data_IF_643525362579
#
_entry.id   IF_643525362579
#
_cell.length_a   1.000
_cell.length_b   1.000
_cell.length_c   1.000
_cell.angle_alpha   90.00
_cell.angle_beta   90.00
_cell.angle_gamma   90.00
#
_symmetry.space_group_name_H-M   'P 1'
#
loop_
_entity.id
_entity.type
_entity.pdbx_description
1 polymer ?
#
# COMPACT_ATOMS: atom_id res chain seq x y z
N UNK A 1 8.15 15.00 -3.54
CA UNK A 1 8.48 15.33 -2.41
C UNK A 1 9.79 15.25 -2.23
N UNK A 2 10.14 16.29 -1.30
CA UNK A 2 11.46 16.72 -1.17
C UNK A 2 11.37 17.23 0.54
N UNK A 3 11.43 15.69 1.41
CA UNK A 3 11.49 16.35 2.98
C UNK A 3 11.89 14.83 3.78
N UNK A 4 12.62 15.04 4.72
CA UNK A 4 13.72 14.56 5.17
C UNK A 4 13.31 12.79 5.98
N UNK A 5 12.07 12.13 4.82
CA UNK A 5 11.53 10.95 5.51
C UNK A 5 11.18 11.02 6.49
N UNK A 6 10.80 11.64 7.48
CA UNK A 6 10.49 12.36 8.70
C UNK A 6 8.78 12.64 8.93
N UNK A 7 7.93 11.79 9.26
CA UNK A 7 6.99 11.64 9.09
C UNK A 7 6.53 12.84 10.77
N UNK A 8 5.94 13.66 10.32
CA UNK A 8 5.34 14.79 11.30
C UNK A 8 3.91 14.16 11.77
N UNK A 9 3.01 13.78 10.96
CA UNK A 9 1.74 13.19 11.90
C UNK A 9 2.11 12.08 12.88
N UNK A 10 3.31 11.54 12.72
CA UNK A 10 3.21 10.34 13.74
C UNK A 10 3.73 10.81 15.50
N UNK A 11 3.02 10.12 16.42
CA UNK A 11 3.50 10.85 18.10
C UNK A 11 4.71 9.75 17.99
N UNK A 12 5.87 10.69 18.34
CA UNK A 12 7.05 9.79 19.35
C UNK A 12 6.30 8.37 20.37
N UNK A 13 7.25 7.96 20.79
CA UNK A 13 6.44 6.56 21.22
C UNK A 13 7.41 7.44 22.47
N UNK A 14 6.47 7.48 23.77
CA UNK A 14 6.64 8.06 25.01
C UNK A 14 7.12 7.05 25.98
N UNK A 15 8.92 7.00 25.74
CA UNK A 15 9.56 5.57 26.57
C UNK A 15 10.48 6.40 27.56
N UNK A 16 10.16 5.53 28.71
CA UNK A 16 11.08 5.62 29.67
C UNK A 16 12.44 5.77 29.53
N UNK A 17 13.27 6.38 29.31
CA UNK A 17 14.43 6.39 28.87
C UNK A 17 15.92 6.87 29.86
N UNK A 18 17.25 6.16 29.35
CA UNK A 18 18.12 6.83 29.80
C UNK A 18 18.22 8.46 30.01
N UNK A 19 19.39 8.65 30.65
CA UNK A 19 19.82 10.39 30.77
C UNK A 19 21.29 10.28 29.77
N UNK A 20 21.13 11.12 29.00
CA UNK A 20 22.44 11.22 28.37
C UNK A 20 23.06 12.39 28.49
N UNK A 21 24.52 11.88 29.39
CA UNK A 21 24.98 13.45 29.96
C UNK A 21 26.47 13.51 29.16
N UNK A 22 25.98 14.85 28.44
CA UNK A 22 27.59 15.41 27.97
C UNK A 22 28.48 16.04 28.96
N UNK A 23 29.45 15.31 28.65
CA UNK A 23 30.58 15.77 29.86
C UNK A 23 32.00 16.59 29.10
N UNK A 24 31.70 18.36 29.05
CA UNK A 24 32.35 19.31 28.77
C UNK A 24 32.57 19.18 27.28
N UNK A 25 31.28 19.55 26.55
CA UNK A 25 31.21 19.06 24.84
C UNK A 25 32.24 20.04 24.52
N UNK A 26 33.11 20.26 23.58
CA UNK A 26 33.90 21.42 22.74
C UNK A 26 33.10 22.08 21.77
N UNK A 27 31.99 21.17 21.26
CA UNK A 27 31.57 21.96 19.71
C UNK A 27 30.31 22.31 20.19
N UNK A 28 29.51 23.51 20.09
CA UNK A 28 27.97 23.46 20.14
C UNK A 28 27.37 22.62 18.80
N UNK A 29 27.86 21.92 17.92
CA UNK A 29 27.50 21.51 16.39
C UNK A 29 27.48 19.80 16.90
N UNK A 30 28.72 19.37 17.89
CA UNK A 30 28.23 18.19 18.03
C UNK A 30 26.93 17.63 19.33
N UNK A 31 26.85 19.16 20.43
CA UNK A 31 26.13 19.10 21.23
C UNK A 31 24.41 18.70 20.32
N UNK A 32 24.19 19.83 19.02
CA UNK A 32 23.42 19.47 18.31
C UNK A 32 23.21 17.90 17.47
N UNK A 33 24.28 17.29 17.00
CA UNK A 33 24.18 16.56 16.20
C UNK A 33 23.86 15.15 17.20
N UNK A 34 24.46 15.53 18.48
CA UNK A 34 24.06 14.12 19.90
C UNK A 34 22.69 14.54 20.07
N UNK A 35 21.45 15.37 20.08
CA UNK A 35 19.82 15.58 20.80
C UNK A 35 19.38 14.94 18.93
N UNK A 36 20.38 15.19 18.09
CA UNK A 36 19.59 14.67 16.71
C UNK A 36 19.38 13.15 16.95
N UNK A 37 20.60 12.75 16.77
CA UNK A 37 20.71 11.04 17.42
C UNK A 37 20.02 10.72 18.75
N UNK A 38 19.63 11.45 19.40
CA UNK A 38 18.76 11.25 20.94
C UNK A 38 17.36 10.93 19.99
N UNK A 39 16.74 12.24 19.40
CA UNK A 39 15.36 12.28 18.75
C UNK A 39 15.28 11.16 18.10
N UNK A 40 15.90 10.89 17.64
CA UNK A 40 16.31 9.49 16.53
C UNK A 40 15.60 8.28 16.70
N UNK A 41 16.12 7.92 18.04
CA UNK A 41 16.37 6.95 19.10
C UNK A 41 15.51 6.87 20.53
N UNK A 42 14.30 8.29 20.14
CA UNK A 42 13.39 8.27 21.23
C UNK A 42 13.85 8.78 22.40
N UNK A 43 15.61 9.01 22.97
CA UNK A 43 16.07 9.87 24.21
C UNK A 43 15.45 10.89 24.42
N UNK A 44 15.14 11.59 24.86
CA UNK A 44 14.48 12.92 25.33
C UNK A 44 15.13 13.69 26.20
N UNK A 45 15.79 13.14 27.45
CA UNK A 45 16.56 13.68 28.23
C UNK A 45 18.01 13.71 28.14
N UNK A 46 18.48 15.03 28.04
CA UNK A 46 20.18 15.59 28.11
C UNK A 46 20.40 16.22 29.36
N UNK A 47 21.34 15.84 29.87
CA UNK A 47 22.55 16.82 30.25
C UNK A 47 23.67 17.14 30.23
N UNK A 48 24.10 17.99 30.21
CA UNK A 48 25.33 19.19 30.11
C UNK A 48 26.19 19.62 30.58
N UNK A 49 27.14 19.37 30.83
CA UNK A 49 28.23 19.67 32.35
C UNK A 49 28.80 20.74 31.53
N UNK A 50 29.32 21.57 32.26
CA UNK A 50 30.32 22.32 31.72
C UNK A 50 30.62 22.81 30.07
N UNK A 51 29.66 23.11 29.15
CA UNK A 51 29.93 23.12 27.80
C UNK A 51 31.29 24.14 27.59
N UNK A 52 32.06 23.77 27.00
CA UNK A 52 33.22 24.43 26.62
C UNK A 52 32.97 26.02 26.22
N UNK A 53 31.68 26.11 24.97
CA UNK A 53 31.39 27.34 24.18
C UNK A 53 30.19 27.99 24.74
N UNK A 54 29.74 27.60 26.20
CA UNK A 54 28.44 28.14 26.51
C UNK A 54 27.65 27.26 26.45
N UNK A 55 26.07 28.01 26.70
CA UNK A 55 24.71 27.56 26.58
C UNK A 55 23.45 28.40 26.84
N UNK A 56 22.87 28.82 26.00
CA UNK A 56 22.42 27.87 25.44
C UNK A 56 23.25 28.21 23.96
N UNK A 57 23.26 28.09 22.74
CA UNK A 57 24.19 27.57 21.89
C UNK A 57 24.10 27.74 20.23
N UNK A 58 23.72 28.35 19.54
CA UNK A 58 22.88 28.48 17.98
C UNK A 58 23.18 27.65 17.31
N UNK A 59 24.79 26.98 17.41
CA UNK A 59 25.50 25.71 16.61
C UNK A 59 24.55 24.44 16.73
N UNK A 60 24.48 24.08 17.99
CA UNK A 60 23.68 23.01 18.44
C UNK A 60 22.15 23.22 18.22
N UNK A 61 21.68 24.50 17.95
CA UNK A 61 20.27 24.56 17.27
C UNK A 61 20.37 23.89 15.80
N UNK A 62 20.88 24.79 15.45
CA UNK A 62 21.33 24.29 13.65
C UNK A 62 21.57 23.09 13.35
N UNK A 63 22.36 23.03 14.38
CA UNK A 63 22.62 21.19 13.68
C UNK A 63 21.97 19.97 14.25
N UNK A 64 21.03 20.07 15.34
CA UNK A 64 19.83 19.54 16.02
C UNK A 64 19.09 19.02 14.89
N UNK A 65 18.54 19.72 13.88
CA UNK A 65 17.60 19.48 12.71
C UNK A 65 16.29 18.81 12.79
N UNK A 66 15.73 19.34 13.85
CA UNK A 66 14.22 19.63 14.22
C UNK A 66 14.47 18.30 15.38
N UNK A 67 15.22 18.53 16.24
CA UNK A 67 15.47 17.60 17.65
C UNK A 67 15.33 18.82 18.63
N UNK A 68 14.90 20.01 18.30
CA UNK A 68 14.96 21.27 18.89
C UNK A 68 14.22 20.79 20.77
N UNK A 69 13.43 19.89 20.59
CA UNK A 69 12.58 19.55 22.14
C UNK A 69 13.57 19.33 23.11
N UNK A 70 15.16 18.41 22.86
CA UNK A 70 15.87 17.87 23.53
C UNK A 70 16.92 19.11 24.15
N UNK A 71 16.96 19.92 23.37
CA UNK A 71 18.10 20.85 23.69
C UNK A 71 17.57 22.07 24.66
N UNK A 72 15.95 22.18 24.38
CA UNK A 72 15.21 23.03 25.44
C UNK A 72 14.57 22.60 26.31
N UNK A 73 14.93 21.28 26.51
CA UNK A 73 14.37 20.30 27.91
C UNK A 73 15.94 20.19 28.98
N UNK A 74 17.08 20.58 28.29
CA UNK A 74 18.37 20.31 28.09
C UNK A 74 19.07 20.97 29.75
N UNK A 75 19.09 19.95 30.59
CA UNK A 75 19.78 20.47 32.08
C UNK A 75 21.16 20.62 32.17
N UNK A 76 21.53 21.95 32.81
CA UNK A 76 22.68 22.30 32.49
C UNK A 76 23.58 22.16 34.45
N UNK A 77 24.60 21.34 34.20
CA UNK A 77 25.55 21.37 35.00
C UNK A 77 26.66 21.83 35.13
N UNK A 78 27.22 22.58 36.37
CA UNK A 78 28.84 22.37 36.53
C UNK A 78 29.77 21.19 36.59
N UNK A 79 29.03 20.06 37.49
CA UNK A 79 30.53 19.24 37.73
C UNK A 79 29.48 17.62 37.04
N UNK A 80 30.22 16.95 36.63
CA UNK A 80 29.62 15.93 36.77
C UNK A 80 29.20 14.63 38.28
N UNK A 81 29.58 15.34 38.94
CA UNK A 81 28.80 14.61 40.44
C UNK A 81 27.42 15.26 40.67
N UNK A 82 27.43 16.70 40.14
CA UNK A 82 26.20 16.73 40.44
C UNK A 82 24.83 16.40 39.10
N UNK A 83 25.53 16.47 38.02
CA UNK A 83 24.76 15.39 37.01
C UNK A 83 24.29 14.42 37.08
N UNK A 84 24.91 13.80 37.73
CA UNK A 84 24.88 12.34 38.21
C UNK A 84 24.17 11.95 39.74
N UNK A 85 24.05 12.77 40.23
CA UNK A 85 23.36 12.83 41.82
C UNK A 85 22.01 11.53 41.98
N UNK A 86 20.97 11.74 41.32
CA UNK A 86 19.91 10.79 41.60
C UNK A 86 20.15 9.17 40.03
N UNK A 87 21.33 9.85 39.72
CA UNK A 87 21.48 8.22 39.52
C UNK A 87 21.96 7.22 39.92
N UNK A 88 21.14 5.98 39.59
CA UNK A 88 21.31 5.06 40.08
C UNK A 88 22.19 3.54 39.48
N UNK A 89 22.04 3.95 38.78
CA UNK A 89 23.17 3.10 37.61
C UNK A 89 23.47 4.31 36.34
N UNK A 90 25.00 4.11 36.19
CA UNK A 90 25.81 5.22 35.78
C UNK A 90 26.89 4.37 34.80
N UNK A 91 26.64 4.73 33.43
CA UNK A 91 27.81 4.09 32.04
C UNK A 91 28.81 5.06 31.95
N UNK A 92 30.02 4.92 32.11
CA UNK A 92 30.84 5.61 31.19
C UNK A 92 31.37 5.49 29.81
N UNK A 93 31.15 5.94 28.91
CA UNK A 93 31.66 5.75 27.50
C UNK A 93 33.23 5.75 26.93
N UNK A 94 34.48 5.01 26.70
CA UNK A 94 35.44 5.46 26.72
C UNK A 94 36.38 3.85 25.54
N UNK A 95 37.06 4.45 24.62
CA UNK A 95 37.82 3.48 24.03
C UNK A 95 39.19 3.44 24.77
N UNK A 96 39.90 3.82 25.34
CA UNK A 96 40.95 3.51 26.48
C UNK A 96 40.54 2.38 27.32
N UNK A 97 41.83 1.52 27.34
CA UNK A 97 41.74 0.78 28.83
C UNK A 97 42.25 1.80 29.73
N UNK A 98 41.42 1.15 30.68
CA UNK A 98 41.51 1.80 32.30
C UNK A 98 41.68 1.15 33.24
N UNK A 99 42.85 1.22 34.08
CA UNK A 99 43.63 0.09 35.42
C UNK A 99 42.39 -0.05 36.35
N UNK A 100 41.42 0.96 36.13
CA UNK A 100 40.00 0.58 37.16
C UNK A 100 39.72 -0.92 37.41
N UNK A 101 39.40 -1.44 38.51
CA UNK A 101 38.68 -2.78 38.60
C UNK A 101 37.03 -2.91 38.40
N UNK A 102 36.67 -2.29 36.53
CA UNK A 102 35.22 -2.22 36.74
C UNK A 102 34.87 -3.27 35.49
N UNK A 103 33.59 -3.69 35.58
CA UNK A 103 33.11 -4.17 34.54
C UNK A 103 32.97 -3.31 33.31
N UNK A 104 33.69 -4.01 31.73
CA UNK A 104 33.80 -3.55 30.52
C UNK A 104 32.94 -3.78 29.80
N UNK A 105 31.67 -3.09 29.61
CA UNK A 105 30.79 -3.71 28.31
C UNK A 105 30.82 -3.35 27.18
N UNK A 106 29.82 -4.46 26.12
CA UNK A 106 29.76 -3.66 24.54
C UNK A 106 28.37 -2.84 24.75
N UNK A 107 28.19 -2.09 23.74
CA UNK A 107 27.23 -1.55 23.81
C UNK A 107 25.61 -2.04 23.94
N UNK A 108 25.34 -3.17 23.21
CA UNK A 108 24.15 -4.26 23.51
C UNK A 108 23.96 -4.44 24.80
N UNK A 109 25.06 -4.80 25.51
CA UNK A 109 25.13 -5.40 27.06
C UNK A 109 24.63 -4.34 27.70
N UNK A 110 24.91 -3.09 27.39
CA UNK A 110 24.68 -1.84 28.29
C UNK A 110 23.31 -1.75 27.99
N UNK A 111 22.72 -1.79 27.04
CA UNK A 111 21.80 -1.48 26.71
C UNK A 111 20.53 -2.25 27.15
N UNK A 112 20.52 -3.39 27.33
CA UNK A 112 20.27 -4.42 28.22
C UNK A 112 20.32 -4.36 29.62
N UNK A 113 21.23 -3.93 30.36
CA UNK A 113 21.05 -3.75 31.68
C UNK A 113 20.11 -2.24 31.91
N UNK A 114 20.42 -1.37 31.04
CA UNK A 114 19.67 0.10 31.13
C UNK A 114 17.95 -0.22 30.35
N UNK A 115 17.59 -1.28 29.96
CA UNK A 115 16.45 -1.11 29.67
C UNK A 115 15.65 -2.04 31.02
N UNK A 116 16.59 -3.17 31.46
CA UNK A 116 15.97 -4.18 32.66
C UNK A 116 16.21 -3.44 33.53
N UNK A 117 16.92 -2.05 34.02
CA UNK A 117 17.22 -1.53 35.11
C UNK A 117 15.83 0.41 35.27
N UNK A 118 15.70 0.66 34.15
CA UNK A 118 14.24 1.56 33.86
C UNK A 118 13.18 0.45 34.00
N UNK A 119 12.91 -0.91 33.43
CA UNK A 119 11.75 -1.31 34.00
C UNK A 119 11.32 -1.91 35.36
N UNK A 120 12.49 -2.07 36.56
CA UNK A 120 12.74 -2.30 37.43
C UNK A 120 11.83 -0.53 38.53
N UNK A 121 11.54 0.49 37.58
CA UNK A 121 11.36 1.68 38.28
C UNK A 121 12.37 1.83 39.91
N UNK A 122 13.35 1.67 39.57
CA UNK A 122 14.47 1.53 40.72
C UNK A 122 15.48 2.74 40.74
N UNK A 123 15.28 3.41 40.28
CA UNK A 123 16.13 5.21 40.12
C UNK A 123 16.30 5.20 38.77
N UNK A 124 17.36 6.46 38.27
CA UNK A 124 17.65 7.46 36.73
C UNK A 124 19.26 6.22 36.41
N UNK A 125 18.93 6.22 35.11
CA UNK A 125 20.07 5.32 34.51
C UNK A 125 20.89 6.51 33.99
N UNK A 126 22.20 6.88 33.65
CA UNK A 126 22.75 7.85 33.08
C UNK A 126 24.33 7.68 32.40
N UNK A 127 24.26 7.57 31.13
CA UNK A 127 25.33 7.43 30.15
C UNK A 127 25.93 8.94 30.05
N UNK A 128 27.46 8.69 30.51
CA UNK A 128 28.23 9.67 30.20
C UNK A 128 29.18 9.69 28.73
N UNK A 129 29.52 10.65 28.08
CA UNK A 129 30.48 10.82 27.34
C UNK A 129 30.86 12.33 27.46
N UNK A 130 32.32 12.10 27.06
CA UNK A 130 33.54 12.70 27.14
C UNK A 130 33.65 13.46 26.31
N UNK A 131 34.65 14.33 26.16
CA UNK A 131 35.13 15.28 25.43
C UNK A 131 35.56 14.47 23.88
N UNK A 132 35.61 15.18 23.32
CA UNK A 132 35.78 14.96 21.96
C UNK A 132 37.49 14.75 21.57
N UNK A 133 38.36 15.33 22.32
CA UNK A 133 39.98 14.89 22.39
C UNK A 133 40.54 13.90 23.23
N UNK A 134 39.80 14.15 24.50
CA UNK A 134 40.33 13.49 25.69
C UNK A 134 39.55 12.57 26.09
N UNK A 135 38.33 12.52 25.65
CA UNK A 135 37.20 11.38 26.13
C UNK A 135 36.56 11.59 27.78
N UNK A 136 36.64 11.06 28.74
CA UNK A 136 36.14 10.93 29.86
C UNK A 136 37.39 10.74 30.77
N UNK A 137 37.78 12.15 31.72
CA UNK A 137 39.00 11.49 32.68
C UNK A 137 38.67 10.99 34.00
N UNK A 138 39.78 10.01 34.10
CA UNK A 138 39.94 8.59 35.17
C UNK A 138 39.06 9.37 36.35
N UNK A 139 38.80 10.09 37.07
CA UNK A 139 37.74 10.63 38.42
C UNK A 139 36.35 10.77 37.71
N UNK A 140 36.27 11.08 36.63
CA UNK A 140 35.04 10.60 35.74
C UNK A 140 34.29 9.26 35.09
N UNK A 141 35.38 8.76 35.01
CA UNK A 141 35.06 7.18 35.05
C UNK A 141 34.98 6.63 36.20
N UNK A 142 35.77 6.90 37.36
CA UNK A 142 35.57 6.48 38.17
C UNK A 142 34.43 6.55 39.32
N UNK A 143 33.30 7.18 39.06
CA UNK A 143 32.13 7.76 39.67
C UNK A 143 31.03 6.50 38.68
N UNK A 144 31.59 6.08 37.92
CA UNK A 144 30.58 5.15 37.01
C UNK A 144 31.11 3.66 37.39
N UNK A 145 29.15 2.92 37.24
CA UNK A 145 29.31 1.84 38.06
C UNK A 145 29.89 0.33 36.97
N UNK A 146 29.80 1.04 35.22
CA UNK A 146 30.52 -0.25 34.29
C UNK A 146 31.16 0.92 33.34
N UNK A 147 31.92 0.08 32.60
CA UNK A 147 32.67 1.23 31.68
C UNK A 147 31.87 0.66 30.23
N UNK A 148 31.61 1.22 29.09
CA UNK A 148 31.14 0.67 28.04
C UNK A 148 31.92 1.43 26.76
N UNK A 149 32.68 0.24 26.36
CA UNK A 149 33.74 0.35 24.92
C UNK A 149 33.20 -0.42 24.05
N UNK A 150 33.02 1.04 23.25
CA UNK A 150 32.91 0.17 21.46
C UNK A 150 33.86 -0.97 20.87
N UNK A 151 33.53 -2.13 20.09
CA UNK A 151 34.32 -2.93 19.37
C UNK A 151 34.43 -2.43 18.23
N UNK A 152 35.46 -1.44 18.12
CA UNK A 152 35.76 -0.61 16.57
C UNK A 152 37.03 -1.10 16.59
N UNK A 153 37.55 -0.76 15.12
CA UNK A 153 38.85 -0.31 14.69
C UNK A 153 40.03 -0.32 15.63
N UNK A 154 40.66 -1.23 16.71
CA UNK A 154 41.76 -0.82 17.34
C UNK A 154 42.53 0.42 16.60
N UNK A 155 43.00 0.27 15.71
CA UNK A 155 44.18 1.12 14.92
C UNK A 155 43.10 2.96 14.74
N UNK A 156 42.17 2.94 14.74
CA UNK A 156 41.55 4.20 14.85
C UNK A 156 39.80 4.31 15.79
N UNK A 157 40.23 3.63 17.10
CA UNK A 157 39.23 3.89 18.43
C UNK A 157 38.44 4.87 18.65
N UNK A 158 38.74 5.92 18.00
CA UNK A 158 37.41 7.19 18.68
C UNK A 158 36.76 7.94 17.70
N UNK A 159 35.55 7.79 18.03
CA UNK A 159 34.37 7.71 17.81
C UNK A 159 34.08 9.17 18.03
N UNK A 160 33.25 9.95 17.01
CA UNK A 160 32.93 11.26 17.29
C UNK A 160 31.52 11.45 18.15
N UNK A 161 31.35 12.35 19.36
CA UNK A 161 30.79 12.23 20.08
C UNK A 161 29.18 11.83 20.26
N UNK A 162 28.61 12.49 18.96
CA UNK A 162 27.14 12.04 18.46
C UNK A 162 27.23 11.13 17.61
N UNK A 163 27.99 10.08 17.23
CA UNK A 163 28.00 8.93 17.02
C UNK A 163 28.55 7.78 18.13
N UNK A 164 28.89 7.98 19.08
CA UNK A 164 28.84 7.40 20.19
C UNK A 164 27.49 7.32 20.66
N UNK A 165 26.85 8.65 20.71
CA UNK A 165 25.71 9.01 21.28
C UNK A 165 24.22 7.75 20.08
N UNK A 166 24.90 8.36 19.22
CA UNK A 166 23.56 7.85 17.91
C UNK A 166 23.76 6.24 18.25
N UNK A 167 25.28 5.29 18.70
CA UNK A 167 25.16 3.98 18.68
C UNK A 167 24.72 3.37 19.60
N UNK A 168 24.88 4.03 20.95
CA UNK A 168 24.01 3.63 22.00
C UNK A 168 22.41 3.85 22.06
N UNK A 169 21.98 5.22 21.66
CA UNK A 169 20.43 5.05 21.17
C UNK A 169 20.07 4.12 20.33
N UNK A 170 20.47 3.78 19.41
CA UNK A 170 20.24 3.07 18.15
C UNK A 170 20.36 1.43 19.27
N UNK A 171 21.17 0.88 19.84
CA UNK A 171 21.21 -0.65 20.70
C UNK A 171 19.88 -0.44 21.77
N UNK A 172 19.68 0.89 22.51
CA UNK A 172 18.84 1.22 23.72
C UNK A 172 17.29 0.81 22.57
N UNK A 173 16.90 1.62 21.79
CA UNK A 173 15.55 1.31 21.20
C UNK A 173 15.29 0.50 20.47
N UNK A 174 16.47 -0.07 20.06
CA UNK A 174 16.28 -1.49 19.35
C UNK A 174 15.58 -2.68 20.47
N UNK A 175 16.37 -2.63 21.62
CA UNK A 175 15.96 -3.35 22.60
C UNK A 175 14.33 -2.82 23.55
N UNK A 176 14.59 -1.65 23.51
CA UNK A 176 13.16 -1.32 23.89
C UNK A 176 11.91 -1.32 23.23
N UNK A 177 11.91 -1.46 22.16
CA UNK A 177 11.25 -1.52 20.78
C UNK A 177 10.81 -3.14 20.06
N UNK A 178 11.82 -3.92 21.06
CA UNK A 178 11.56 -5.60 20.10
C UNK A 178 12.56 -5.17 19.25
N UNK A 179 12.93 -4.50 18.44
CA UNK A 179 13.79 -4.57 16.84
C UNK A 179 12.06 -4.50 15.90
N UNK A 180 11.41 -3.69 16.65
CA UNK A 180 9.80 -4.03 15.33
C UNK A 180 9.98 -2.91 14.44
N UNK A 181 10.25 -3.30 13.21
CA UNK A 181 10.51 -2.42 12.08
C UNK A 181 9.20 -1.45 11.83
N UNK A 182 8.99 -0.05 11.67
CA UNK A 182 8.31 0.56 11.25
C UNK A 182 7.43 0.17 9.88
N UNK A 183 7.95 -0.54 9.34
CA UNK A 183 7.03 -1.28 7.91
C UNK A 183 6.86 -2.44 7.97
N UNK A 184 6.16 -3.75 8.03
CA UNK A 184 6.65 -4.85 7.21
C UNK A 184 5.84 -5.10 6.33
N UNK A 185 6.35 -6.33 5.71
CA UNK A 185 5.59 -6.51 4.53
C UNK A 185 3.76 -6.43 4.65
N UNK A 186 3.23 -6.41 4.07
CA UNK A 186 1.42 -6.53 4.01
C UNK A 186 1.35 -7.96 4.21
N UNK A 187 0.19 -7.88 5.04
CA UNK A 187 0.14 -9.54 5.64
C UNK A 187 -0.53 -10.57 4.02
N UNK A 188 0.78 -11.39 4.50
CA UNK A 188 0.02 -12.69 2.53
C UNK A 188 -0.96 -12.75 3.21
N UNK A 189 -1.88 -13.45 2.53
CA UNK A 189 -2.64 -14.26 2.35
C UNK A 189 -2.58 -15.25 2.55
N UNK A 190 -3.23 -16.22 3.31
CA UNK A 190 -2.82 -17.15 4.06
C UNK A 190 -2.19 -18.52 2.73
N UNK A 191 -1.30 -19.61 3.51
CA UNK A 191 -0.71 -20.42 2.23
C UNK A 191 -1.60 -20.71 1.64
N UNK A 192 -0.93 -21.78 0.27
CA UNK A 192 -1.78 -22.44 -0.45
C UNK A 192 -1.97 -23.34 -0.31
N UNK A 193 -3.43 -24.42 -0.16
CA UNK A 193 -3.20 -25.65 0.67
C UNK A 193 -2.39 -26.56 -0.56
N UNK A 194 -2.68 -27.64 -0.31
CA UNK A 194 -1.91 -28.68 -1.30
C UNK A 194 -2.67 -29.36 -2.40
N UNK A 195 -4.02 -29.58 -2.06
CA UNK A 195 -4.66 -29.06 -2.70
C UNK A 195 -4.79 -28.38 -3.99
N UNK A 196 -5.05 -27.08 -3.46
CA UNK A 196 -4.72 -25.90 -4.42
C UNK A 196 -3.55 -25.83 -5.69
N UNK A 197 -2.58 -26.07 -4.93
CA UNK A 197 -1.12 -26.67 -5.57
C UNK A 197 -1.81 -27.41 -6.80
N UNK A 198 -2.28 -29.03 -5.97
CA UNK A 198 -2.30 -29.68 -7.26
C UNK A 198 -3.26 -29.52 -8.33
N UNK A 199 -4.50 -29.20 -7.63
CA UNK A 199 -4.80 -28.48 -9.25
C UNK A 199 -4.86 -27.41 -9.84
N UNK A 200 -3.98 -26.20 -9.65
CA UNK A 200 -3.00 -25.41 -10.60
C UNK A 200 -2.01 -26.58 -11.03
N UNK A 201 -1.41 -27.40 -10.65
CA UNK A 201 -0.56 -28.58 -11.74
C UNK A 201 -1.14 -29.53 -12.16
N UNK A 202 -2.52 -29.68 -12.13
CA UNK A 202 -3.11 -30.61 -13.07
C UNK A 202 -3.64 -29.94 -14.25
N UNK A 203 -3.97 -28.62 -14.60
CA UNK A 203 -4.01 -27.74 -15.12
C UNK A 203 -3.14 -27.08 -16.23
N UNK A 204 -2.24 -26.48 -15.48
CA UNK A 204 -1.00 -26.26 -16.13
C UNK A 204 -0.13 -27.65 -16.96
N UNK A 205 -0.31 -28.89 -16.33
CA UNK A 205 0.16 -29.76 -17.23
C UNK A 205 -0.85 -29.90 -18.15
N UNK A 206 -2.27 -30.46 -18.12
CA UNK A 206 -3.21 -30.34 -19.46
C UNK A 206 -3.25 -29.21 -20.75
N UNK A 207 -2.58 -27.78 -20.16
CA UNK A 207 -2.28 -27.09 -21.13
C UNK A 207 -0.78 -26.65 -21.83
N UNK A 208 0.16 -27.57 -21.01
CA UNK A 208 1.65 -27.60 -21.84
C UNK A 208 1.88 -28.74 -22.62
N UNK A 209 0.97 -30.19 -22.21
CA UNK A 209 0.49 -30.91 -23.02
C UNK A 209 0.21 -30.89 -24.38
N UNK A 210 -1.02 -29.69 -24.26
CA UNK A 210 -1.59 -29.27 -26.01
C UNK A 210 -1.01 -28.36 -26.53
N UNK A 211 -0.06 -27.85 -26.30
CA UNK A 211 1.60 -26.93 -27.09
C UNK A 211 2.15 -27.73 -26.70
N UNK A 212 2.44 -28.97 -26.82
CA UNK A 212 3.67 -30.05 -26.80
C UNK A 212 4.92 -29.58 -26.43
N UNK A 213 4.93 -28.82 -25.23
CA UNK A 213 5.92 -28.59 -24.30
C UNK A 213 7.05 -29.43 -23.90
N UNK A 214 6.34 -30.81 -23.35
CA UNK A 214 6.40 -31.57 -22.66
C UNK A 214 7.07 -32.48 -23.22
N UNK A 215 8.67 -32.13 -24.14
CA UNK A 215 9.42 -32.78 -25.22
C UNK A 215 10.77 -33.00 -25.24
N UNK A 216 10.67 -34.28 -25.22
CA UNK A 216 11.03 -35.38 -25.49
C UNK A 216 10.24 -36.45 -24.40
N UNK A 217 10.04 -37.30 -24.71
CA UNK A 217 8.84 -38.15 -24.05
C UNK A 217 9.68 -38.42 -22.43
N UNK A 218 10.56 -38.94 -22.91
CA UNK A 218 11.63 -39.45 -21.92
C UNK A 218 12.22 -38.49 -20.69
N UNK A 219 12.02 -36.98 -21.18
CA UNK A 219 12.44 -36.44 -20.20
C UNK A 219 10.98 -35.72 -19.17
N UNK A 220 9.69 -35.94 -20.07
CA UNK A 220 8.70 -35.62 -19.14
C UNK A 220 8.73 -35.60 -17.47
N UNK A 221 8.64 -36.66 -17.12
CA UNK A 221 8.14 -36.69 -15.42
C UNK A 221 9.79 -35.88 -14.83
N UNK A 222 10.51 -35.97 -15.39
CA UNK A 222 11.78 -34.84 -15.45
C UNK A 222 11.34 -33.51 -14.82
N UNK A 223 10.90 -32.96 -16.35
CA UNK A 223 10.23 -31.62 -16.54
C UNK A 223 8.84 -30.97 -15.37
N UNK A 224 7.90 -32.53 -15.06
CA UNK A 224 7.00 -31.99 -14.50
C UNK A 224 7.52 -31.69 -12.88
N UNK A 225 8.40 -32.89 -12.27
CA UNK A 225 8.96 -32.66 -11.09
C UNK A 225 9.86 -31.57 -10.96
N UNK A 226 10.73 -30.83 -12.16
CA UNK A 226 11.21 -29.23 -11.84
C UNK A 226 10.22 -28.39 -11.85
N UNK A 227 9.25 -28.11 -12.49
CA UNK A 227 7.83 -27.71 -12.39
C UNK A 227 7.64 -27.23 -10.96
N UNK A 228 7.32 -28.31 -10.77
CA UNK A 228 6.67 -28.83 -9.17
C UNK A 228 7.28 -28.54 -8.01
N UNK A 229 8.87 -28.48 -8.13
CA UNK A 229 9.94 -27.83 -7.34
C UNK A 229 9.94 -26.07 -7.75
N UNK A 230 9.80 -25.80 -8.06
CA UNK A 230 9.32 -24.17 -8.40
C UNK A 230 8.35 -23.33 -7.77
N UNK A 231 7.13 -23.83 -8.10
CA UNK A 231 6.81 -23.17 -7.59
C UNK A 231 6.31 -24.02 -5.67
N UNK A 232 7.00 -24.96 -5.42
CA UNK A 232 6.74 -25.59 -4.02
C UNK A 232 8.08 -24.60 -3.29
N UNK A 233 8.60 -24.16 -4.02
CA UNK A 233 10.04 -23.32 -3.18
C UNK A 233 9.23 -21.83 -3.66
N UNK A 234 8.40 -21.57 -4.11
CA UNK A 234 8.43 -20.00 -3.79
C UNK A 234 7.18 -19.60 -2.59
N UNK A 235 6.89 -21.32 -2.14
CA UNK A 235 5.79 -20.65 -0.86
C UNK A 235 4.50 -20.12 -1.12
N UNK A 236 3.79 -20.72 -1.85
CA UNK A 236 2.40 -19.78 -2.49
C UNK A 236 1.48 -19.65 -1.68
N UNK A 237 1.01 -18.08 -1.84
CA UNK A 237 -0.19 -17.50 -0.99
C UNK A 237 -1.46 -18.41 -2.14
N UNK A 238 -2.89 -17.92 -0.92
CA UNK A 238 -3.97 -19.25 -2.14
C UNK A 238 -3.74 -17.57 -2.91
N UNK A 239 -3.45 -16.84 -2.81
CA UNK A 239 -3.76 -15.50 -4.01
C UNK A 239 -2.75 -15.88 -5.06
N UNK A 240 -1.38 -15.88 -4.51
CA UNK A 240 -0.88 -15.99 -5.84
C UNK A 240 -1.23 -17.57 -6.92
N UNK A 241 -1.77 -18.30 -6.25
CA UNK A 241 -2.14 -19.53 -6.24
C UNK A 241 -3.67 -18.64 -7.69
N UNK A 242 -4.34 -18.36 -7.39
CA UNK A 242 -5.68 -17.89 -7.93
C UNK A 242 -4.97 -16.72 -9.32
N UNK A 243 -3.86 -16.08 -9.24
CA UNK A 243 -3.54 -15.28 -10.27
C UNK A 243 -2.89 -16.00 -11.24
N UNK A 244 -1.74 -17.14 -10.83
CA UNK A 244 -1.27 -18.05 -11.70
C UNK A 244 -1.73 -18.79 -12.65
N UNK A 245 -3.22 -19.61 -11.88
CA UNK A 245 -3.96 -19.94 -12.48
C UNK A 245 -5.01 -19.39 -13.34
N UNK A 246 -5.76 -18.12 -13.09
CA UNK A 246 -6.15 -17.07 -14.34
C UNK A 246 -4.74 -16.75 -15.19
N UNK A 247 -3.75 -16.72 -15.11
CA UNK A 247 -2.78 -16.31 -16.26
C UNK A 247 -2.45 -17.63 -16.87
N UNK A 248 -2.72 -18.82 -16.57
CA UNK A 248 -2.65 -20.00 -17.12
C UNK A 248 -3.85 -20.57 -18.13
N UNK A 249 -4.96 -19.86 -17.88
CA UNK A 249 -5.77 -19.74 -18.10
C UNK A 249 -6.31 -18.81 -19.30
N UNK A 250 -5.93 -17.60 -19.10
CA UNK A 250 -5.72 -16.52 -20.14
C UNK A 250 -5.00 -16.82 -21.35
N UNK A 251 -4.31 -17.58 -20.89
CA UNK A 251 -3.03 -17.81 -22.13
C UNK A 251 -3.80 -19.09 -22.98
N UNK A 252 -4.49 -19.74 -22.38
CA UNK A 252 -5.12 -21.22 -23.06
C UNK A 252 -5.87 -21.17 -23.82
N UNK A 253 -7.06 -20.16 -22.91
CA UNK A 253 -8.26 -19.64 -23.90
C UNK A 253 -9.02 -18.91 -24.35
N UNK A 254 -6.79 -17.55 -24.53
CA UNK A 254 -7.44 -16.45 -24.92
C UNK A 254 -8.27 -15.15 -23.97
N UNK A 255 -8.31 -13.81 -23.79
CA UNK A 255 -8.91 -13.31 -23.32
C UNK A 255 -10.79 -13.28 -23.88
N UNK A 256 -11.14 -13.10 -22.63
CA UNK A 256 -12.64 -13.52 -22.72
C UNK A 256 -13.40 -11.96 -22.89
N UNK A 257 -13.06 -11.59 -23.56
CA UNK A 257 -13.31 -9.86 -23.78
C UNK A 257 -12.36 -9.02 -22.51
N UNK A 258 -13.01 -7.75 -22.95
CA UNK A 258 -12.01 -6.63 -22.39
C UNK A 258 -12.38 -6.98 -20.65
N UNK A 259 -11.51 -6.20 -19.79
CA UNK A 259 -11.83 -5.89 -17.97
C UNK A 259 -12.38 -5.12 -18.08
N UNK A 260 -13.43 -5.19 -17.15
CA UNK A 260 -14.19 -4.00 -16.35
C UNK A 260 -13.42 -2.70 -16.92
N UNK A 261 -15.00 -2.44 -17.65
CA UNK A 261 -14.75 -0.90 -18.07
C UNK A 261 -14.26 -0.31 -19.39
N UNK A 262 -13.29 -2.03 -19.87
CA UNK A 262 -13.40 -2.09 -21.41
C UNK A 262 -14.11 -0.54 -21.84
N UNK A 263 -14.15 -0.13 -22.53
CA UNK A 263 -15.08 0.22 -24.29
C UNK A 263 -15.10 -0.16 -25.38
N UNK A 264 -15.74 -1.00 -25.88
CA UNK A 264 -15.36 -1.39 -27.46
C UNK A 264 -15.94 0.03 -28.43
N UNK A 265 -15.15 -0.29 -29.33
CA UNK A 265 -15.36 0.81 -29.99
C UNK A 265 -16.49 0.57 -31.07
N UNK A 266 -17.16 1.73 -31.29
CA UNK A 266 -18.78 1.58 -31.97
C UNK A 266 -18.70 0.24 -33.12
N UNK A 267 -17.64 -0.20 -33.93
CA UNK A 267 -17.76 -1.22 -34.78
C UNK A 267 -17.11 -2.51 -34.25
N UNK A 268 -16.68 -2.78 -33.50
CA UNK A 268 -16.31 -4.09 -32.28
C UNK A 268 -17.96 -4.05 -31.55
N UNK A 269 -18.41 -3.35 -31.36
CA UNK A 269 -19.70 -3.08 -30.61
C UNK A 269 -20.65 -3.64 -31.69
N UNK A 270 -20.68 -3.16 -32.68
CA UNK A 270 -21.95 -3.72 -33.78
C UNK A 270 -21.88 -5.11 -34.37
N UNK A 271 -20.01 -5.48 -34.36
CA UNK A 271 -19.63 -6.69 -34.73
C UNK A 271 -20.23 -7.94 -33.95
N UNK A 272 -20.48 -7.70 -32.53
CA UNK A 272 -20.41 -8.25 -30.87
C UNK A 272 -22.14 -8.51 -31.23
N UNK A 273 -22.85 -7.34 -31.04
CA UNK A 273 -24.18 -7.24 -31.43
C UNK A 273 -24.93 -8.15 -32.62
N UNK A 274 -24.19 -8.25 -33.79
CA UNK A 274 -24.59 -8.59 -35.20
C UNK A 274 -24.10 -10.55 -34.96
N UNK A 275 -22.94 -10.84 -33.89
CA UNK A 275 -23.02 -12.56 -34.10
C UNK A 275 -23.96 -12.92 -32.65
N UNK A 276 -24.25 -12.34 -32.10
CA UNK A 276 -25.39 -12.62 -30.70
C UNK A 276 -26.46 -12.43 -31.61
N UNK A 277 -27.25 -11.42 -32.50
CA UNK A 277 -28.05 -11.69 -32.91
C UNK A 277 -27.97 -12.90 -34.05
N UNK A 278 -27.22 -13.31 -34.77
CA UNK A 278 -27.20 -14.67 -35.53
C UNK A 278 -27.23 -15.62 -34.32
N UNK A 279 -26.48 -15.61 -33.15
CA UNK A 279 -26.72 -16.92 -32.54
C UNK A 279 -27.83 -17.15 -31.91
N UNK A 280 -28.97 -15.97 -31.67
CA UNK A 280 -30.35 -15.97 -31.08
C UNK A 280 -31.29 -16.59 -32.36
N UNK A 281 -31.31 -16.88 -33.24
CA UNK A 281 -31.88 -16.89 -34.42
C UNK A 281 -32.01 -18.77 -34.27
N UNK A 282 -31.23 -19.35 -33.70
CA UNK A 282 -30.78 -20.85 -34.81
C UNK A 282 -31.24 -21.83 -33.60
N UNK A 283 -32.22 -21.04 -32.75
CA UNK A 283 -32.71 -22.20 -31.54
C UNK A 283 -34.05 -22.11 -31.46
N UNK A 284 -34.69 -23.47 -31.56
CA UNK A 284 -36.15 -23.51 -30.89
C UNK A 284 -36.28 -23.01 -29.81
N UNK A 285 -37.53 -22.62 -29.68
CA UNK A 285 -37.83 -21.78 -28.41
C UNK A 285 -37.99 -22.42 -26.96
N UNK A 286 -37.07 -23.11 -26.10
CA UNK A 286 -36.78 -23.35 -24.88
C UNK A 286 -37.62 -22.13 -24.03
N UNK A 287 -38.46 -22.27 -22.88
CA UNK A 287 -38.71 -21.08 -21.78
C UNK A 287 -37.58 -20.78 -21.00
N UNK A 288 -36.78 -20.49 -20.80
CA UNK A 288 -35.55 -20.87 -19.85
C UNK A 288 -35.32 -19.41 -20.05
N UNK A 289 -35.34 -18.35 -19.14
CA UNK A 289 -34.95 -17.38 -19.05
C UNK A 289 -33.41 -16.87 -18.47
N UNK A 290 -32.58 -17.86 -18.88
CA UNK A 290 -31.57 -18.27 -18.66
C UNK A 290 -30.35 -16.98 -19.69
N UNK A 291 -30.72 -17.30 -21.13
CA UNK A 291 -29.98 -16.98 -22.10
C UNK A 291 -29.80 -15.54 -22.37
N UNK A 292 -31.19 -14.30 -22.15
CA UNK A 292 -31.24 -12.90 -22.07
C UNK A 292 -30.83 -12.47 -20.65
N UNK A 293 -30.45 -13.16 -19.86
CA UNK A 293 -29.98 -12.48 -18.49
C UNK A 293 -28.43 -12.59 -18.81
N UNK A 294 -27.63 -13.76 -19.16
CA UNK A 294 -26.50 -13.89 -19.57
C UNK A 294 -25.92 -13.10 -20.48
N UNK A 295 -26.72 -12.37 -22.24
CA UNK A 295 -26.66 -11.46 -22.86
C UNK A 295 -26.90 -10.14 -22.56
N UNK A 296 -27.76 -9.58 -21.59
CA UNK A 296 -27.73 -8.53 -20.86
C UNK A 296 -26.71 -7.92 -20.22
N UNK A 297 -25.96 -9.18 -19.28
CA UNK A 297 -24.84 -8.69 -18.43
C UNK A 297 -23.94 -8.62 -19.25
N UNK A 298 -23.45 -9.18 -20.10
CA UNK A 298 -22.65 -9.30 -21.68
C UNK A 298 -22.51 -7.72 -22.03
N UNK A 299 -23.55 -7.15 -22.73
CA UNK A 299 -24.02 -5.79 -22.77
C UNK A 299 -23.48 -4.67 -22.00
N UNK A 300 -23.89 -5.03 -21.01
CA UNK A 300 -24.02 -4.10 -19.65
C UNK A 300 -22.17 -4.12 -19.23
N UNK A 301 -21.66 -4.46 -19.32
CA UNK A 301 -20.25 -4.83 -19.24
C UNK A 301 -19.25 -3.92 -20.47
N UNK A 302 -19.84 -4.09 -21.67
CA UNK A 302 -18.88 -3.20 -22.42
C UNK A 302 -19.66 -2.34 -23.58
N UNK A 303 -20.20 -1.39 -22.72
CA UNK A 303 -21.08 -0.29 -23.11
C UNK A 303 -20.16 0.65 -24.68
N UNK A 304 -21.25 1.35 -25.52
CA UNK A 304 -20.59 2.03 -26.93
C UNK A 304 -20.30 3.25 -25.69
N UNK A 305 -19.38 4.03 -26.57
CA UNK A 305 -19.48 5.46 -25.95
C UNK A 305 -20.73 6.36 -26.16
N UNK A 306 -21.58 6.55 -27.08
CA UNK A 306 -23.00 6.82 -26.88
C UNK A 306 -23.84 6.31 -25.61
N UNK A 307 -23.66 5.08 -25.27
CA UNK A 307 -24.32 4.00 -24.14
C UNK A 307 -23.85 5.17 -22.74
N UNK A 308 -22.61 5.06 -22.89
CA UNK A 308 -21.72 5.64 -21.57
C UNK A 308 -21.89 6.95 -21.70
N UNK A 309 -21.96 8.19 -22.52
CA UNK A 309 -22.74 9.20 -22.39
C UNK A 309 -23.81 9.48 -21.54
N UNK A 310 -24.66 8.71 -22.78
CA UNK A 310 -26.21 8.69 -22.18
C UNK A 310 -26.55 8.26 -21.08
N UNK A 311 -25.78 7.59 -20.79
CA UNK A 311 -25.97 6.87 -18.86
C UNK A 311 -25.22 7.84 -18.11
N UNK A 312 -24.35 7.59 -18.29
CA UNK A 312 -24.05 9.44 -17.56
C UNK A 312 -25.06 10.32 -17.16
N UNK A 313 -25.36 10.78 -18.37
CA UNK A 313 -26.57 12.20 -18.63
C UNK A 313 -27.81 11.71 -17.75
N UNK A 314 -27.99 10.60 -17.78
CA UNK A 314 -29.76 9.88 -17.43
C UNK A 314 -29.74 9.53 -16.17
N UNK A 315 -28.13 9.54 -15.39
CA UNK A 315 -28.23 9.19 -13.94
C UNK A 315 -27.68 10.50 -13.04
N UNK A 316 -27.33 11.51 -13.86
CA UNK A 316 -26.89 12.81 -13.14
C UNK A 316 -27.46 13.43 -13.54
N UNK A 317 -28.67 13.86 -14.11
CA UNK A 317 -29.76 14.78 -14.79
C UNK A 317 -30.79 14.87 -13.60
N UNK A 318 -31.35 15.64 -12.91
CA UNK A 318 -32.83 15.41 -11.70
C UNK A 318 -33.91 14.99 -12.62
N UNK A 319 -33.74 15.50 -13.80
CA UNK A 319 -35.06 14.76 -14.29
C UNK A 319 -35.00 12.92 -14.64
N UNK A 320 -34.08 12.83 -14.77
CA UNK A 320 -34.69 11.51 -15.36
C UNK A 320 -33.96 10.59 -13.87
N UNK A 321 -33.29 10.85 -13.34
CA UNK A 321 -32.38 10.00 -12.27
C UNK A 321 -33.11 9.30 -11.53
N UNK A 322 -32.23 7.91 -11.49
CA UNK A 322 -33.52 6.71 -10.70
C UNK A 322 -34.53 6.29 -12.05
N UNK A 323 -34.69 6.54 -12.72
CA UNK A 323 -36.13 6.39 -13.55
C UNK A 323 -35.76 5.65 -14.88
N UNK A 324 -34.16 5.34 -15.33
CA UNK A 324 -33.97 4.87 -16.12
C UNK A 324 -33.16 3.36 -16.14
N UNK A 325 -33.23 2.00 -16.62
CA UNK A 325 -32.48 1.56 -16.27
C UNK A 325 -31.44 0.76 -17.89
N UNK A 326 -30.24 0.48 -18.01
CA UNK A 326 -29.32 0.08 -18.89
C UNK A 326 -30.07 -1.47 -19.25
N UNK A 327 -30.14 -1.67 -20.19
CA UNK A 327 -29.70 -3.22 -20.94
C UNK A 327 -30.58 -4.12 -19.86
N UNK A 328 -31.60 -3.65 -19.57
CA UNK A 328 -32.89 -4.58 -18.87
C UNK A 328 -33.30 -5.27 -19.59
N UNK A 329 -33.78 -6.44 -19.40
CA UNK A 329 -34.74 -7.52 -20.26
C UNK A 329 -36.24 -6.86 -20.07
N UNK A 330 -37.19 -6.22 -20.97
CA UNK A 330 -38.32 -6.68 -21.30
C UNK A 330 -39.23 -7.92 -22.09
N UNK A 331 -39.24 -8.77 -21.32
CA UNK A 331 -39.69 -10.35 -21.51
C UNK A 331 -38.08 -10.97 -22.44
N UNK A 332 -38.60 -10.97 -23.88
CA UNK A 332 -37.58 -11.74 -24.43
C UNK A 332 -36.40 -10.53 -25.24
N UNK A 333 -36.62 -9.50 -25.27
CA UNK A 333 -35.94 -8.00 -26.01
C UNK A 333 -35.40 -7.45 -24.65
N UNK A 334 -34.19 -6.88 -25.44
CA UNK A 334 -33.53 -6.35 -24.63
C UNK A 334 -33.13 -4.48 -25.19
N UNK A 335 -33.77 -3.51 -25.24
CA UNK A 335 -33.71 -2.07 -25.24
C UNK A 335 -32.22 -1.46 -24.59
N UNK A 336 -31.92 -1.02 -24.73
CA UNK A 336 -30.27 -0.08 -24.47
C UNK A 336 -30.59 0.61 -23.39
N UNK A 337 -31.55 1.28 -23.17
CA UNK A 337 -32.25 2.02 -22.10
C UNK A 337 -33.60 1.56 -21.81
N UNK A 338 -34.06 1.32 -20.60
CA UNK A 338 -35.99 1.65 -20.29
C UNK A 338 -36.27 2.20 -18.90
N UNK A 339 -37.17 2.62 -18.99
CA UNK A 339 -37.87 3.21 -17.40
C UNK A 339 -39.20 2.35 -17.65
N UNK A 340 -39.20 1.36 -16.67
CA UNK A 340 -40.47 1.09 -16.45
C UNK A 340 -41.97 1.83 -15.84
N UNK A 341 -41.40 2.68 -15.13
CA UNK A 341 -42.45 3.81 -14.63
C UNK A 341 -43.03 4.37 -16.06
N UNK A 342 -42.45 4.97 -16.75
CA UNK A 342 -42.76 5.64 -17.78
C UNK A 342 -43.04 5.10 -18.59
N UNK A 343 -43.17 3.52 -18.70
CA UNK A 343 -42.91 2.98 -20.07
C UNK A 343 -42.62 3.18 -21.22
N UNK A 344 -41.43 3.44 -21.68
CA UNK A 344 -40.15 3.66 -22.38
C UNK A 344 -39.36 3.14 -22.64
N UNK A 345 -38.91 3.05 -23.85
CA UNK A 345 -37.55 2.07 -24.38
C UNK A 345 -36.95 3.36 -24.94
N UNK A 346 -35.55 3.03 -24.97
CA UNK A 346 -34.40 4.46 -25.91
C UNK A 346 -33.73 3.33 -26.10
N UNK A 347 -33.42 3.58 -27.96
CA UNK A 347 -32.72 2.64 -28.56
C UNK A 347 -31.65 3.32 -29.23
N UNK A 348 -30.09 3.27 -29.31
CA UNK A 348 -29.15 3.51 -29.78
C UNK A 348 -29.12 3.19 -31.26
N UNK A 349 -28.88 4.47 -32.00
CA UNK A 349 -28.83 3.85 -33.94
C UNK A 349 -27.69 4.54 -34.13
N UNK A 350 -26.38 3.26 -34.36
CA UNK A 350 -25.53 3.49 -34.58
C UNK A 350 -25.33 3.90 -36.28
N UNK A 351 -23.92 4.60 -36.50
CA UNK A 351 -23.70 4.71 -38.12
C UNK A 351 -23.33 3.97 -38.67
N UNK A 352 -23.85 3.47 -39.86
CA UNK A 352 -23.87 2.23 -40.28
C UNK A 352 -24.29 1.07 -40.36
N UNK A 353 -25.44 0.53 -39.55
CA UNK A 353 -25.99 -0.59 -39.13
C UNK A 353 -26.49 -1.32 -40.28
N UNK A 354 -26.02 -2.76 -39.88
CA UNK A 354 -26.73 -3.99 -41.40
C UNK A 354 -27.92 -3.80 -41.80
N UNK A 355 -28.64 -3.84 -42.78
CA UNK A 355 -30.02 -4.10 -42.93
C UNK A 355 -30.31 -5.23 -41.39
N UNK A 356 -29.63 -6.32 -41.24
CA UNK A 356 -30.19 -7.34 -40.30
C UNK A 356 -30.37 -6.56 -38.87
N UNK A 357 -29.61 -5.63 -38.15
CA UNK A 357 -29.71 -4.90 -37.31
C UNK A 357 -30.71 -3.72 -37.29
N UNK A 358 -30.76 -3.47 -38.09
CA UNK A 358 -32.04 -2.62 -38.16
C UNK A 358 -33.39 -3.37 -38.21
N UNK A 359 -33.31 -4.69 -39.30
CA UNK A 359 -34.52 -5.15 -38.96
C UNK A 359 -34.83 -5.72 -37.41
N UNK A 360 -34.03 -6.38 -36.90
CA UNK A 360 -34.05 -6.26 -35.45
C UNK A 360 -34.62 -5.94 -34.45
N UNK A 361 -34.42 -4.35 -34.58
CA UNK A 361 -34.47 -3.29 -33.75
C UNK A 361 -36.16 -2.85 -34.17
N UNK A 362 -36.40 -3.01 -35.57
CA UNK A 362 -37.98 -3.06 -35.60
C UNK A 362 -39.11 -3.92 -35.28
N UNK A 363 -38.18 -5.42 -35.13
CA UNK A 363 -39.26 -6.26 -34.40
C UNK A 363 -38.90 -6.17 -33.18
N UNK A 364 -38.11 -5.95 -32.23
CA UNK A 364 -38.40 -5.85 -30.89
C UNK A 364 -38.95 -4.28 -30.61
N UNK A 365 -39.11 -2.78 -31.90
CA UNK A 365 -39.63 -2.09 -31.59
C UNK A 365 -41.43 -1.92 -31.33
N UNK A 366 -42.10 -2.93 -32.56
CA UNK A 366 -43.34 -3.38 -32.56
C UNK A 366 -43.49 -4.13 -31.36
N UNK A 367 -42.72 -5.33 -30.60
CA UNK A 367 -43.24 -6.26 -29.52
C UNK A 367 -43.62 -5.14 -28.64
N UNK A 368 -42.23 -4.18 -28.33
CA UNK A 368 -42.45 -3.28 -27.55
C UNK A 368 -43.64 -2.41 -27.17
N UNK A 369 -44.14 -1.89 -28.51
CA UNK A 369 -45.20 -1.07 -28.32
C UNK A 369 -46.48 -1.82 -28.05
N UNK A 370 -46.39 -2.96 -28.83
CA UNK A 370 -47.77 -4.52 -28.38
C UNK A 370 -48.26 -4.20 -26.85
N UNK A 371 -46.55 -4.11 -26.04
CA UNK A 371 -47.01 -3.88 -24.87
C UNK A 371 -46.92 -2.54 -23.65
N UNK A 372 -47.77 -1.86 -24.53
CA UNK A 372 -47.80 -0.49 -24.10
C UNK A 372 -46.02 0.62 -23.71
N UNK A 373 -44.95 -0.15 -24.11
CA UNK A 373 -43.75 1.12 -24.31
C UNK A 373 -43.65 1.54 -25.85
N UNK A 374 -43.71 3.05 -25.38
CA UNK A 374 -43.04 3.89 -26.78
C UNK A 374 -41.52 3.81 -26.50
N UNK A 375 -41.23 3.56 -27.72
CA UNK A 375 -39.83 3.47 -28.28
C UNK A 375 -39.06 4.58 -29.04
N UNK A 376 -38.20 5.27 -28.22
CA UNK A 376 -37.57 6.20 -29.00
C UNK A 376 -36.22 6.01 -29.24
N UNK A 377 -35.85 6.60 -30.75
CA UNK A 377 -34.67 6.37 -31.33
C UNK A 377 -34.04 7.55 -31.17
N UNK A 378 -32.48 7.18 -30.34
CA UNK A 378 -31.25 8.50 -30.53
C UNK A 378 -30.10 7.90 -31.71
N UNK A 379 -29.91 8.47 -32.21
CA UNK A 379 -28.73 8.34 -32.81
C UNK A 379 -27.30 8.30 -32.12
N UNK A 380 -26.36 7.25 -32.39
CA UNK A 380 -25.41 7.30 -31.64
C UNK A 380 -24.25 8.43 -31.54
N UNK A 381 -24.17 9.21 -32.56
CA UNK A 381 -23.62 10.53 -33.11
C UNK A 381 -24.27 11.57 -32.51
N UNK A 382 -25.57 11.79 -32.35
CA UNK A 382 -26.26 12.92 -31.83
C UNK A 382 -26.10 12.72 -30.35
N UNK A 383 -26.16 11.58 -29.59
CA UNK A 383 -25.63 11.81 -28.34
C UNK A 383 -23.90 12.22 -28.07
N UNK A 384 -23.04 11.69 -28.50
CA UNK A 384 -22.04 12.42 -28.79
C UNK A 384 -21.65 13.41 -28.83
N UNK A 385 -22.35 13.89 -30.02
CA UNK A 385 -22.19 15.34 -30.56
C UNK A 385 -22.68 16.52 -29.47
N UNK A 386 -24.35 16.26 -28.92
CA UNK A 386 -25.13 16.91 -28.22
C UNK A 386 -26.02 16.43 -27.32
N UNK A 387 -25.54 15.66 -25.77
CA UNK A 387 -26.52 14.47 -25.34
C UNK A 387 -27.60 15.47 -24.58
N UNK A 388 -26.98 17.37 -23.93
CA UNK A 388 -28.18 18.12 -23.50
C UNK A 388 -29.38 17.84 -24.47
N UNK A 389 -29.20 18.04 -26.13
CA UNK A 389 -30.78 18.38 -26.98
C UNK A 389 -31.47 17.10 -27.11
N UNK A 390 -30.73 15.77 -26.82
CA UNK A 390 -31.48 14.64 -26.80
C UNK A 390 -32.06 14.38 -25.72
N UNK A 391 -31.78 14.99 -24.52
CA UNK A 391 -32.00 15.17 -23.06
C UNK A 391 -33.51 15.84 -23.49
N UNK A 392 -33.53 16.86 -24.07
CA UNK A 392 -34.43 17.71 -23.85
C UNK A 392 -35.56 17.28 -24.77
N UNK A 393 -34.72 16.34 -25.91
CA UNK A 393 -36.26 15.46 -26.72
C UNK A 393 -36.83 14.34 -25.82
N UNK A 394 -36.39 13.92 -25.04
CA UNK A 394 -36.79 13.28 -24.28
C UNK A 394 -37.72 13.07 -23.10
N UNK A 395 -37.27 14.56 -22.17
CA UNK A 395 -38.31 15.48 -21.72
C UNK A 395 -39.56 15.77 -22.43
N UNK A 396 -39.37 16.66 -23.62
CA UNK A 396 -41.04 16.67 -24.35
C UNK A 396 -41.42 15.38 -24.85
N UNK A 397 -41.16 14.15 -24.66
CA UNK A 397 -41.56 12.85 -25.00
C UNK A 397 -42.31 12.23 -23.53
N UNK A 398 -41.82 12.41 -22.31
CA UNK A 398 -42.54 12.31 -20.88
C UNK A 398 -43.52 13.17 -20.80
N UNK A 399 -43.42 14.01 -21.20
CA UNK A 399 -44.26 15.34 -20.59
C UNK A 399 -45.52 14.86 -21.49
N UNK A 400 -45.13 14.80 -23.12
CA UNK A 400 -46.83 14.61 -23.64
C UNK A 400 -47.36 13.09 -23.38
N UNK A 401 -46.67 12.24 -22.63
CA UNK A 401 -47.08 10.72 -22.37
C UNK A 401 -47.77 11.07 -20.87
N UNK A 402 -47.88 11.72 -20.17
CA UNK A 402 -48.54 11.86 -18.60
C UNK A 402 -50.05 12.51 -18.08
#
# INVERSE_FOLDING_TARGET
>A
MSGSGTDRTKSGRDLAAPLVILVEPQLGENIGMAARAMGNFGLSRLRIVNPRDGWPNVHATRAAAGADHVLERAELFSTVAQAVADCTLLFATTARAHDQAKPVVGPEAAAREIVAQIGKGGGEVGILFGRERSGLLNEEVAIANRIVTFPVNPGFASLNLAQAVLLMGYEWFKLSTAGTLPFAMPERSEPASQHQMDAFFDNLVRELDKVEFLRPAEKRETMLVNLRNIFTRMDPTKQDMHTLHGVVMAIAEGRKGPAKGGVLDGEQATRLRALLAEHGQGGRPSESGGTVRGLARLLRRNPTDAERILWQALTSDRRFAGQFKRQTPVGRHIPDFVSFVHRIAIELINPGESDTIAGDRATRRAWLEQRGYKVIDMTAAGVEADVAAELGRLEFVLQQSS
#
